data_IF_502007423218
#
_entry.id   IF_502007423218
#
_cell.length_a   1.000
_cell.length_b   1.000
_cell.length_c   1.000
_cell.angle_alpha   90.00
_cell.angle_beta   90.00
_cell.angle_gamma   90.00
#
_symmetry.space_group_name_H-M   'P 1'
#
loop_
_entity.id
_entity.type
_entity.pdbx_description
1 polymer ?
#
# COMPACT_ATOMS: atom_id res chain seq x y z
N UNK A 1 35.42 -31.98 -34.12
CA UNK A 1 34.43 -32.14 -33.52
C UNK A 1 34.02 -31.37 -32.12
N UNK A 2 35.20 -30.49 -31.96
CA UNK A 2 35.12 -29.93 -30.18
C UNK A 2 34.84 -28.43 -30.10
N UNK A 3 34.64 -27.81 -31.66
CA UNK A 3 34.22 -26.63 -30.82
C UNK A 3 32.66 -25.74 -31.14
N UNK A 4 31.73 -27.18 -30.56
CA UNK A 4 30.30 -26.30 -30.87
C UNK A 4 29.83 -26.71 -28.94
N UNK A 5 30.40 -27.28 -28.25
CA UNK A 5 29.80 -27.05 -26.72
C UNK A 5 30.34 -25.91 -26.04
N UNK A 6 31.68 -25.60 -26.17
CA UNK A 6 31.72 -24.09 -25.73
C UNK A 6 31.14 -22.82 -25.71
N UNK A 7 30.56 -22.38 -27.39
CA UNK A 7 29.76 -21.39 -27.83
C UNK A 7 28.28 -22.20 -26.84
N UNK A 8 27.80 -22.98 -26.79
CA UNK A 8 26.58 -22.70 -26.01
C UNK A 8 26.31 -22.96 -24.18
N UNK A 9 27.75 -22.84 -23.85
CA UNK A 9 27.79 -22.85 -22.28
C UNK A 9 28.22 -21.43 -22.06
N UNK A 10 28.88 -20.88 -22.78
CA UNK A 10 28.93 -19.26 -23.29
C UNK A 10 27.56 -18.57 -22.88
N UNK A 11 26.58 -18.50 -23.41
CA UNK A 11 25.12 -18.10 -23.83
C UNK A 11 24.42 -18.29 -22.89
N UNK A 12 24.69 -19.85 -22.53
CA UNK A 12 23.45 -19.71 -21.11
C UNK A 12 24.03 -19.44 -19.79
N UNK A 13 25.45 -18.70 -19.99
CA UNK A 13 25.83 -17.90 -18.67
C UNK A 13 25.78 -16.89 -18.01
N UNK A 14 25.53 -16.32 -20.07
CA UNK A 14 25.46 -14.82 -20.05
C UNK A 14 23.89 -14.45 -19.94
N UNK A 15 22.68 -15.46 -20.78
CA UNK A 15 21.21 -15.48 -19.62
C UNK A 15 21.12 -15.92 -18.71
N UNK A 16 22.12 -16.35 -18.09
CA UNK A 16 21.07 -16.57 -16.48
C UNK A 16 22.01 -15.00 -15.52
N UNK A 17 23.23 -14.79 -16.15
CA UNK A 17 24.03 -13.47 -15.50
C UNK A 17 23.14 -12.30 -16.32
N UNK A 18 21.94 -11.94 -16.55
CA UNK A 18 21.56 -10.99 -17.15
C UNK A 18 20.27 -11.27 -16.56
N UNK A 19 19.72 -12.35 -16.27
CA UNK A 19 18.54 -12.82 -15.62
C UNK A 19 18.86 -12.32 -14.11
N UNK A 20 19.53 -12.55 -13.62
CA UNK A 20 19.98 -12.78 -12.25
C UNK A 20 19.84 -11.13 -11.60
N UNK A 21 21.12 -10.22 -12.77
CA UNK A 21 20.83 -8.42 -12.65
C UNK A 21 19.70 -8.18 -12.32
N UNK A 22 18.44 -8.69 -13.83
CA UNK A 22 17.26 -7.84 -13.47
C UNK A 22 16.48 -8.09 -12.52
N UNK A 23 16.32 -9.32 -11.63
CA UNK A 23 15.50 -9.97 -10.61
C UNK A 23 16.28 -9.64 -9.08
N UNK A 24 17.43 -8.99 -9.51
CA UNK A 24 18.19 -8.18 -8.07
C UNK A 24 17.76 -6.63 -8.47
N UNK A 25 17.74 -6.04 -9.13
CA UNK A 25 17.03 -4.90 -9.52
C UNK A 25 15.60 -4.43 -9.09
N UNK A 26 14.50 -5.37 -9.30
CA UNK A 26 13.78 -5.69 -8.87
C UNK A 26 13.49 -5.59 -7.65
N UNK A 27 14.14 -6.90 -7.01
CA UNK A 27 13.92 -6.73 -5.71
C UNK A 27 14.88 -5.65 -4.78
N UNK A 28 15.85 -4.91 -5.00
CA UNK A 28 16.36 -3.84 -4.76
C UNK A 28 14.96 -2.58 -5.28
N UNK A 29 14.65 -2.14 -5.70
CA UNK A 29 13.37 -1.25 -5.55
C UNK A 29 12.22 -1.58 -4.99
N UNK A 30 12.04 -3.00 -4.50
CA UNK A 30 10.80 -3.19 -3.86
C UNK A 30 11.33 -2.60 -2.44
N UNK A 31 12.47 -2.35 -2.08
CA UNK A 31 13.44 -2.84 -0.58
C UNK A 31 13.63 -1.73 -0.08
N UNK A 32 13.17 -0.63 -1.27
CA UNK A 32 13.90 1.14 -0.78
C UNK A 32 12.74 1.73 0.24
N UNK A 33 13.37 1.97 1.85
CA UNK A 33 12.72 2.65 2.33
C UNK A 33 12.03 3.86 2.63
N UNK A 34 11.53 4.40 2.59
CA UNK A 34 10.26 5.53 2.62
C UNK A 34 10.58 5.77 4.18
N UNK A 35 10.49 7.35 4.31
CA UNK A 35 9.99 7.81 5.45
C UNK A 35 8.77 8.48 5.58
N UNK A 36 7.57 8.50 6.21
CA UNK A 36 6.59 8.84 6.10
C UNK A 36 6.81 10.60 6.83
N UNK A 37 6.53 11.75 6.14
CA UNK A 37 6.57 13.06 6.29
C UNK A 37 4.89 13.74 6.73
N UNK A 38 3.92 13.05 6.19
CA UNK A 38 2.78 13.85 6.56
C UNK A 38 2.04 12.51 6.40
N UNK A 39 0.58 12.77 7.45
CA UNK A 39 -0.33 11.80 6.99
C UNK A 39 -1.62 12.79 6.53
N UNK A 40 -2.33 12.85 5.16
CA UNK A 40 -3.06 13.79 5.07
C UNK A 40 -4.81 13.22 5.10
N UNK A 41 -5.26 11.80 5.13
CA UNK A 41 -6.26 11.61 5.67
C UNK A 41 -5.83 10.11 6.03
N UNK A 42 -6.80 9.09 6.50
CA UNK A 42 -6.35 7.84 7.09
C UNK A 42 -6.06 6.97 5.99
N UNK A 43 -6.35 7.19 4.85
CA UNK A 43 -5.50 6.22 3.44
C UNK A 43 -4.89 7.38 2.46
N UNK A 44 -4.39 8.41 2.91
CA UNK A 44 -3.65 8.91 2.07
C UNK A 44 -2.35 9.89 2.59
N UNK A 45 -0.82 9.29 2.35
CA UNK A 45 -0.23 9.70 3.23
C UNK A 45 0.95 10.53 2.27
N UNK A 46 2.02 11.64 2.93
CA UNK A 46 2.52 11.91 1.91
C UNK A 46 4.07 10.99 2.43
N UNK A 47 5.76 10.40 1.86
CA UNK A 47 6.35 9.91 2.10
C UNK A 47 7.67 10.67 1.35
N UNK A 48 8.78 10.51 1.93
CA UNK A 48 9.87 10.67 1.49
C UNK A 48 10.80 9.84 1.34
N UNK A 49 12.01 9.60 0.21
CA UNK A 49 13.07 8.52 0.10
C UNK A 49 14.03 9.90 0.53
N UNK A 50 15.11 8.76 1.15
CA UNK A 50 16.73 9.67 1.41
C UNK A 50 17.28 10.57 0.31
N UNK A 51 17.36 11.63 0.68
CA UNK A 51 17.96 12.61 -0.39
C UNK A 51 16.69 12.89 -1.88
N UNK A 52 15.55 12.40 -1.69
CA UNK A 52 14.26 12.21 -2.57
C UNK A 52 13.27 13.57 -2.62
N UNK A 53 12.22 13.57 -3.15
CA UNK A 53 11.36 14.83 -3.19
C UNK A 53 9.91 13.60 -2.07
N UNK A 54 9.30 14.84 -1.82
CA UNK A 54 7.85 14.38 -1.53
C UNK A 54 7.15 13.92 -2.23
N UNK A 55 6.22 12.43 -1.83
CA UNK A 55 5.78 11.68 -3.05
C UNK A 55 4.07 11.52 -1.99
N UNK A 56 3.06 11.53 -2.45
CA UNK A 56 1.51 11.42 -2.04
C UNK A 56 1.39 10.18 -2.60
N UNK A 57 1.20 9.38 -1.61
CA UNK A 57 0.37 8.10 -2.14
C UNK A 57 -0.90 7.48 -1.34
N UNK A 58 -1.68 7.29 -2.11
CA UNK A 58 -2.95 6.71 -1.58
C UNK A 58 -2.57 5.34 -1.45
N UNK A 59 -3.30 4.98 -0.45
CA UNK A 59 -3.18 3.26 0.38
C UNK A 59 -4.39 2.78 -1.04
N UNK A 60 -3.87 1.66 -1.51
CA UNK A 60 -4.25 0.40 -2.00
C UNK A 60 -5.42 -0.43 -1.31
N UNK A 61 -6.50 -0.67 -1.99
CA UNK A 61 -7.44 -1.67 -1.04
C UNK A 61 -8.29 -1.37 0.50
N UNK A 62 -7.79 -0.36 -0.22
CA UNK A 62 -8.85 0.52 1.21
C UNK A 62 -9.37 2.13 1.32
N UNK A 63 -10.67 2.07 2.17
CA UNK A 63 -11.32 3.52 2.02
C UNK A 63 -11.55 3.90 3.54
N UNK A 64 -11.16 4.87 3.62
CA UNK A 64 -11.01 5.70 5.04
C UNK A 64 -12.50 6.73 4.99
N UNK A 65 -13.23 6.74 6.04
CA UNK A 65 -14.32 7.84 6.24
C UNK A 65 -13.22 9.22 6.05
N UNK A 66 -13.89 10.20 4.85
CA UNK A 66 -13.57 11.27 4.93
C UNK A 66 -13.67 12.27 6.07
N UNK A 67 -12.39 13.28 6.13
CA UNK A 67 -12.39 14.04 7.34
C UNK A 67 -12.33 15.56 6.48
N UNK A 68 -12.03 15.96 5.20
CA UNK A 68 -11.62 17.19 4.39
C UNK A 68 -11.86 17.52 3.50
N UNK A 69 -12.68 16.73 3.02
CA UNK A 69 -13.76 16.74 1.64
C UNK A 69 -14.16 18.74 1.77
N UNK A 70 -13.83 19.16 0.62
CA UNK A 70 -14.52 20.79 0.82
C UNK A 70 -16.00 20.67 0.94
N UNK A 71 -16.43 19.72 0.05
CA UNK A 71 -18.20 19.92 -0.12
C UNK A 71 -18.93 18.57 0.72
N UNK A 72 -18.10 18.13 1.59
CA UNK A 72 -19.13 17.19 2.33
C UNK A 72 -18.56 16.72 3.97
N UNK A 73 -19.53 17.13 4.54
CA UNK A 73 -19.40 16.76 6.14
C UNK A 73 -17.91 16.12 6.47
N UNK A 74 -17.28 15.88 8.07
CA UNK A 74 -16.89 15.05 8.15
C UNK A 74 -17.46 13.54 8.54
N UNK A 75 -17.42 12.43 8.01
CA UNK A 75 -18.24 11.05 7.86
C UNK A 75 -17.37 10.86 9.24
N UNK A 76 -18.65 9.67 9.76
CA UNK A 76 -18.43 9.41 11.09
C UNK A 76 -17.40 8.39 11.27
N UNK A 77 -16.53 7.96 12.42
CA UNK A 77 -15.31 7.82 12.38
C UNK A 77 -14.05 7.78 11.70
N UNK A 78 -14.18 9.55 10.63
CA UNK A 78 -13.15 9.77 9.60
C UNK A 78 -11.83 10.65 10.83
N UNK A 79 -12.38 11.28 12.13
CA UNK A 79 -11.30 11.78 12.58
C UNK A 79 -10.31 10.51 13.65
N UNK A 80 -11.11 9.59 13.93
CA UNK A 80 -10.22 8.00 14.92
C UNK A 80 -9.55 7.41 13.50
N UNK A 81 -9.67 7.00 12.17
CA UNK A 81 -9.19 7.00 11.11
C UNK A 81 -7.88 7.26 11.01
N UNK A 82 -8.32 8.90 10.75
CA UNK A 82 -6.75 9.75 10.36
C UNK A 82 -6.21 9.53 11.37
N UNK A 83 -6.16 9.84 12.66
CA UNK A 83 -5.50 9.78 14.07
C UNK A 83 -5.24 8.60 14.56
N UNK A 84 -5.50 7.45 13.69
CA UNK A 84 -4.51 6.54 13.88
C UNK A 84 -3.72 5.62 12.89
N UNK A 85 -4.19 6.38 11.86
CA UNK A 85 -2.92 6.04 10.51
C UNK A 85 -1.88 7.37 10.57
N UNK A 86 -2.24 8.99 12.04
CA UNK A 86 -1.20 9.42 12.28
C UNK A 86 0.00 8.71 13.26
N UNK A 87 -1.07 7.94 14.02
CA UNK A 87 -0.43 7.25 14.94
C UNK A 87 0.55 6.57 14.63
N UNK A 88 0.27 5.51 13.66
CA UNK A 88 0.99 4.96 13.39
C UNK A 88 2.20 4.78 12.42
N UNK A 89 1.55 5.95 11.50
CA UNK A 89 2.99 5.64 10.11
C UNK A 89 3.40 7.07 10.47
N UNK A 90 3.30 8.32 10.91
CA UNK A 90 3.66 9.82 11.07
C UNK A 90 5.27 9.32 11.53
N UNK A 91 6.42 9.82 11.05
CA UNK A 91 7.55 9.43 11.13
C UNK A 91 8.45 8.21 10.74
N UNK A 92 7.52 7.33 11.03
CA UNK A 92 8.26 5.86 10.22
C UNK A 92 8.75 5.89 9.59
N UNK A 93 9.36 4.35 9.01
CA UNK A 93 9.92 4.27 7.99
C UNK A 93 9.15 2.76 7.22
N UNK A 94 8.53 2.91 6.39
CA UNK A 94 7.75 2.08 5.46
C UNK A 94 8.20 1.60 4.26
N UNK A 95 8.22 0.53 3.78
CA UNK A 95 8.49 0.10 2.31
C UNK A 95 6.71 -0.41 1.66
N UNK A 96 7.01 0.41 0.51
CA UNK A 96 5.84 0.69 -0.79
C UNK A 96 6.00 -0.71 -1.40
N UNK A 97 4.49 -1.27 -2.04
CA UNK A 97 4.46 -2.29 -2.90
C UNK A 97 3.40 -1.51 -3.40
N UNK A 98 3.76 -1.71 -5.12
CA UNK A 98 2.87 -1.22 -6.35
C UNK A 98 2.66 -2.58 -6.69
N UNK A 99 1.17 -2.40 -7.45
CA UNK A 99 0.40 -3.32 -7.92
C UNK A 99 0.63 -3.13 -9.27
N UNK A 100 -0.50 -3.08 -10.46
CA UNK A 100 -0.59 -2.80 -11.56
C UNK A 100 -0.59 -2.06 -12.04
N UNK A 101 -1.58 -0.62 -11.76
CA UNK A 101 -1.44 0.70 -12.08
C UNK A 101 -0.68 1.66 -10.99
N UNK A 102 0.01 2.33 -11.38
CA UNK A 102 1.10 2.97 -10.38
C UNK A 102 0.41 4.16 -9.79
N UNK A 103 -0.29 5.20 -10.91
CA UNK A 103 -0.83 6.51 -10.19
C UNK A 103 -2.51 6.33 -11.04
N UNK A 104 -2.71 7.42 -9.81
CA UNK A 104 -4.06 7.41 -10.04
C UNK A 104 -4.53 8.55 -11.19
N UNK A 105 -5.47 8.75 -11.49
CA UNK A 105 -5.75 10.07 -12.23
C UNK A 105 -5.39 11.60 -11.59
N UNK A 106 -5.13 11.78 -10.63
CA UNK A 106 -4.65 13.15 -10.13
C UNK A 106 -3.35 13.02 -9.91
N UNK A 107 -2.86 11.97 -10.37
CA UNK A 107 -1.15 11.83 -9.77
C UNK A 107 -0.42 11.26 -8.75
N UNK A 108 -1.45 10.73 -7.91
CA UNK A 108 -0.87 9.99 -6.22
C UNK A 108 -0.29 9.01 -7.12
N UNK A 109 0.65 8.31 -5.89
CA UNK A 109 0.94 7.24 -6.35
C UNK A 109 0.24 6.17 -5.68
N UNK A 110 -0.25 4.71 -6.23
CA UNK A 110 -1.20 4.07 -5.41
C UNK A 110 -0.40 2.72 -5.32
N UNK A 111 -0.34 2.61 -3.58
CA UNK A 111 0.79 1.57 -2.81
C UNK A 111 0.32 0.98 -2.08
N UNK A 112 0.40 -0.12 -1.74
CA UNK A 112 0.70 -0.97 -0.44
C UNK A 112 1.83 -0.43 0.17
N UNK A 113 1.50 -0.08 1.74
CA UNK A 113 2.28 0.19 2.91
C UNK A 113 2.61 -0.67 3.69
N UNK A 114 3.83 -0.82 3.90
CA UNK A 114 4.52 -2.45 5.08
C UNK A 114 4.86 -1.50 6.01
N UNK A 115 4.36 -1.95 6.94
CA UNK A 115 5.26 -0.83 8.48
C UNK A 115 5.92 -2.53 9.46
N UNK A 116 7.02 -2.57 9.46
CA UNK A 116 7.48 -3.61 10.37
C UNK A 116 7.04 -5.37 9.91
N UNK A 117 7.05 -5.42 8.72
CA UNK A 117 6.98 -6.35 7.59
C UNK A 117 5.43 -6.74 7.50
N UNK A 118 4.23 -5.66 8.03
CA UNK A 118 3.01 -6.04 8.51
C UNK A 118 2.12 -4.98 7.08
N UNK A 119 1.33 -5.34 6.40
CA UNK A 119 0.29 -4.93 5.36
C UNK A 119 -0.40 -3.91 6.54
N UNK A 120 -0.42 -2.28 6.45
CA UNK A 120 -0.90 -1.60 7.32
C UNK A 120 -2.64 -1.60 6.78
N UNK A 121 -2.78 -1.32 5.97
CA UNK A 121 -3.94 -1.41 4.99
C UNK A 121 -4.61 -2.48 5.38
N UNK A 122 -4.29 -4.16 5.63
CA UNK A 122 -5.04 -4.80 6.10
C UNK A 122 -5.75 -4.73 8.05
N UNK A 123 -4.27 -4.21 8.70
CA UNK A 123 -4.39 -3.56 10.07
C UNK A 123 -5.81 -2.63 10.29
N UNK A 124 -5.95 -1.63 9.12
CA UNK A 124 -7.28 -0.43 8.96
C UNK A 124 -8.08 -1.28 9.20
N UNK A 125 -8.24 -2.24 8.01
CA UNK A 125 -9.75 -2.76 7.91
C UNK A 125 -10.01 -3.99 9.59
N UNK A 126 -9.03 -4.74 9.64
CA UNK A 126 -8.98 -5.68 11.13
C UNK A 126 -9.27 -4.59 12.19
N UNK A 127 -9.06 -3.61 12.10
CA UNK A 127 -9.79 -2.77 13.00
C UNK A 127 -10.51 -1.72 13.20
N UNK A 128 -11.68 -2.48 11.48
CA UNK A 128 -12.43 -1.27 11.40
C UNK A 128 -12.09 0.21 11.32
N UNK A 129 -11.42 0.82 10.94
CA UNK A 129 -11.00 1.94 10.28
C UNK A 129 -11.46 2.56 8.82
N UNK A 130 -11.15 1.58 8.14
CA UNK A 130 -11.55 1.10 7.11
C UNK A 130 -12.44 0.77 6.08
N UNK A 131 -13.11 0.61 4.97
CA UNK A 131 -13.74 -0.29 3.87
C UNK A 131 -12.92 -0.85 3.02
N UNK A 132 -13.29 -2.04 2.52
CA UNK A 132 -12.35 -2.25 1.39
C UNK A 132 -12.90 -1.55 0.16
N UNK A 133 -12.00 -0.89 -0.94
CA UNK A 133 -12.30 -0.29 -1.72
C UNK A 133 -11.22 -0.67 -2.92
N UNK A 134 -11.63 -1.89 -3.88
CA UNK A 134 -10.50 -2.39 -5.05
C UNK A 134 -10.64 -1.09 -6.06
N UNK A 135 -9.28 -1.09 -6.28
CA UNK A 135 -9.22 0.52 -7.28
C UNK A 135 -7.93 -0.66 -8.71
N UNK A 136 -9.50 -1.16 -9.68
CA UNK A 136 -8.94 -2.09 -10.76
C UNK A 136 -8.06 -1.35 -11.39
N UNK A 137 -6.87 -1.93 -12.00
CA UNK A 137 -6.82 -3.07 -11.95
C UNK A 137 -6.28 -3.79 -10.80
N UNK A 138 -5.89 -3.49 -9.55
CA UNK A 138 -4.93 -3.56 -8.41
C UNK A 138 -5.51 -4.15 -7.58
N UNK A 139 -5.49 -5.63 -7.44
CA UNK A 139 -6.39 -6.40 -6.39
C UNK A 139 -5.29 -7.65 -5.84
N UNK A 140 -3.84 -7.52 -5.89
CA UNK A 140 -2.96 -8.04 -4.88
C UNK A 140 -3.03 -8.60 -3.83
N UNK A 141 -4.22 -7.78 -3.20
CA UNK A 141 -4.53 -8.17 -1.83
C UNK A 141 -6.20 -8.34 -1.34
N UNK A 142 -6.87 -7.87 -2.38
CA UNK A 142 -8.06 -7.79 -2.09
C UNK A 142 -8.39 -9.21 -1.29
N UNK A 143 -8.44 -10.39 -1.90
CA UNK A 143 -9.08 -11.66 -1.02
C UNK A 143 -9.38 -11.56 0.01
N UNK A 144 -7.63 -11.01 1.05
CA UNK A 144 -7.26 -11.31 2.71
C UNK A 144 -7.79 -9.90 3.12
N UNK A 145 -7.89 -8.93 2.44
CA UNK A 145 -8.65 -8.07 2.71
C UNK A 145 -10.02 -7.73 3.01
N UNK A 146 -10.68 -8.41 1.82
CA UNK A 146 -12.26 -8.49 1.71
C UNK A 146 -12.46 -9.70 3.67
N UNK A 147 -11.54 -10.43 3.66
CA UNK A 147 -11.34 -11.49 4.74
C UNK A 147 -11.92 -10.65 6.37
N UNK A 148 -11.05 -9.56 5.99
CA UNK A 148 -9.81 -8.90 7.49
C UNK A 148 -11.42 -7.42 7.59
N UNK A 149 -11.89 -7.20 6.57
CA UNK A 149 -13.35 -6.44 7.03
C UNK A 149 -14.24 -7.16 6.85
N UNK A 150 -14.56 -8.37 6.40
CA UNK A 150 -16.11 -9.03 6.99
C UNK A 150 -16.09 -9.95 8.67
N UNK A 151 -14.49 -10.07 9.38
CA UNK A 151 -14.52 -10.28 10.10
C UNK A 151 -14.51 -9.00 11.38
N UNK A 152 -14.31 -8.09 11.22
CA UNK A 152 -14.56 -6.48 11.40
C UNK A 152 -15.96 -6.15 11.77
N UNK A 153 -16.62 -6.44 10.42
CA UNK A 153 -18.06 -6.24 10.52
C UNK A 153 -18.83 -6.96 11.50
N UNK A 154 -18.71 -8.47 11.50
CA UNK A 154 -19.60 -9.25 12.14
C UNK A 154 -18.82 -9.26 13.43
N UNK A 155 -17.86 -8.63 14.11
CA UNK A 155 -17.71 -7.98 15.56
C UNK A 155 -18.17 -6.44 15.80
N UNK A 156 -18.52 -6.28 15.02
CA UNK A 156 -18.95 -4.24 15.11
C UNK A 156 -17.52 -3.46 15.20
N UNK A 157 -16.53 -4.22 14.93
CA UNK A 157 -15.36 -3.07 15.48
C UNK A 157 -14.70 -2.12 14.80
N UNK A 158 -14.64 -0.60 15.33
CA UNK A 158 -14.53 0.20 14.59
C UNK A 158 -15.65 0.96 14.54
N UNK A 159 -15.67 1.80 12.91
CA UNK A 159 -16.32 2.12 12.75
C UNK A 159 -17.82 1.23 12.04
N UNK A 160 -17.99 0.13 11.90
CA UNK A 160 -19.16 -1.03 11.92
C UNK A 160 -19.77 -0.90 13.57
N UNK A 161 -19.05 -0.46 14.61
CA UNK A 161 -20.11 -0.26 15.86
C UNK A 161 -20.70 0.77 15.94
N UNK A 162 -19.49 1.79 15.96
CA UNK A 162 -19.68 3.34 15.88
C UNK A 162 -20.49 3.92 15.23
N UNK A 163 -20.79 3.56 13.87
CA UNK A 163 -21.65 4.26 12.65
C UNK A 163 -22.79 3.72 12.25
N UNK A 164 -23.30 2.37 13.21
CA UNK A 164 -24.27 1.55 12.71
C UNK A 164 -25.86 2.76 12.89
N UNK A 165 -26.35 2.88 12.07
CA UNK A 165 -27.69 3.26 11.77
C UNK A 165 -27.32 4.99 11.28
N UNK A 166 -26.31 5.59 11.00
CA UNK A 166 -25.56 7.08 10.02
C UNK A 166 -25.30 6.91 9.06
N UNK A 167 -25.91 5.46 8.09
CA UNK A 167 -25.88 5.90 6.77
C UNK A 167 -26.59 6.49 6.16
#
# INVERSE_FOLDING_TARGET
>A
MVRSRAVVVATVLAAASVAGWWFGEQRRAADTPYRVVQVVDGDTIVVRRAGGTDETIRLLGVDTPETHHPRKPVQCYGPEAAAYTTRRLFGQVVRLEDDVERHDVYGRRLAYVWLDGRNFERELLQKGYARLLVIEPNHAHARDMLDDELNARAHRVGLWGACWGRT
#
